data_IF_047976463960
#
_entry.id   IF_047976463960
#
_cell.length_a   1.000
_cell.length_b   1.000
_cell.length_c   1.000
_cell.angle_alpha   90.00
_cell.angle_beta   90.00
_cell.angle_gamma   90.00
#
_symmetry.space_group_name_H-M   'P 1'
#
loop_
_entity.id
_entity.type
_entity.pdbx_description
1 polymer ?
#
# COMPACT_ATOMS: atom_id res chain seq x y z
N UNK A 1 1.89 32.11 12.27
CA UNK A 1 0.80 31.93 11.70
C UNK A 1 -0.07 30.47 11.84
N UNK A 2 -1.44 30.25 12.94
CA UNK A 2 -1.69 29.56 13.06
C UNK A 2 -1.53 28.25 11.96
N UNK A 3 -1.27 26.71 12.25
CA UNK A 3 -1.21 25.41 11.32
C UNK A 3 -3.06 25.44 11.08
N UNK A 4 -3.20 25.49 10.04
CA UNK A 4 -4.98 25.12 9.87
C UNK A 4 -5.07 23.95 9.75
N UNK A 5 -5.37 23.28 10.98
CA UNK A 5 -6.52 21.91 10.99
C UNK A 5 -7.50 21.37 10.09
N UNK A 6 -7.26 20.29 9.31
CA UNK A 6 -7.93 19.97 8.60
C UNK A 6 -8.21 18.63 8.06
N UNK A 7 -9.25 17.66 8.14
CA UNK A 7 -9.02 16.10 8.05
C UNK A 7 -9.22 16.02 7.11
N UNK A 8 -8.65 14.82 6.33
CA UNK A 8 -8.56 14.23 5.29
C UNK A 8 -9.03 12.87 5.16
N UNK A 9 -9.94 12.24 4.35
CA UNK A 9 -10.56 10.81 4.68
C UNK A 9 -10.33 9.94 3.41
N UNK A 10 -9.82 9.08 3.99
CA UNK A 10 -9.50 8.10 2.77
C UNK A 10 -10.50 7.02 2.80
N UNK A 11 -11.53 6.71 1.82
CA UNK A 11 -12.46 6.01 1.87
C UNK A 11 -12.61 4.80 0.35
N UNK A 12 -12.76 3.68 0.80
CA UNK A 12 -12.53 2.74 -0.22
C UNK A 12 -13.93 1.61 -0.08
N UNK A 13 -14.04 0.77 -0.82
CA UNK A 13 -14.85 -0.18 -0.86
C UNK A 13 -14.19 -1.73 -0.50
N UNK A 14 -12.31 -1.32 -0.51
CA UNK A 14 -12.01 -2.68 -0.41
C UNK A 14 -10.97 -1.81 0.24
N UNK A 15 -9.34 -2.75 0.61
CA UNK A 15 -8.71 -2.27 1.78
C UNK A 15 -8.08 -0.57 2.36
N UNK A 16 -8.44 0.37 1.76
CA UNK A 16 -8.17 1.49 1.28
C UNK A 16 -6.80 1.55 0.88
N UNK A 17 -5.63 0.56 0.62
CA UNK A 17 -4.58 0.90 -0.09
C UNK A 17 -4.36 2.06 -0.88
N UNK A 18 -5.56 1.56 -1.81
CA UNK A 18 -5.26 2.46 -2.98
C UNK A 18 -5.36 4.40 -2.83
N UNK A 19 -6.41 3.94 -2.14
CA UNK A 19 -6.69 5.77 -1.14
C UNK A 19 -5.71 6.08 -0.62
N UNK A 20 -4.94 5.13 0.46
CA UNK A 20 -4.42 5.70 1.20
C UNK A 20 -2.55 6.10 0.72
N UNK A 21 -2.35 5.27 -0.58
CA UNK A 21 -0.92 5.62 -1.21
C UNK A 21 -1.34 7.08 -1.68
N UNK A 22 -2.26 7.70 -2.10
CA UNK A 22 -2.42 9.48 -2.58
C UNK A 22 -2.51 10.25 -0.88
N UNK A 23 -2.42 9.18 -0.19
CA UNK A 23 -2.35 10.41 1.06
C UNK A 23 -1.18 11.01 1.15
N UNK A 24 -0.09 10.38 0.35
CA UNK A 24 1.47 10.90 0.75
C UNK A 24 1.37 12.87 -0.16
N UNK A 25 0.39 12.64 -1.03
CA UNK A 25 0.01 14.10 -1.62
C UNK A 25 -0.24 15.15 -0.81
N UNK A 26 -0.80 15.09 0.43
CA UNK A 26 -0.83 15.86 1.67
C UNK A 26 0.43 16.65 2.04
N UNK A 27 1.37 15.29 1.93
CA UNK A 27 2.78 16.28 2.43
C UNK A 27 3.51 16.96 1.55
N UNK A 28 3.10 17.83 0.18
CA UNK A 28 2.95 18.83 -0.50
C UNK A 28 2.55 20.19 -0.18
N UNK A 29 1.86 19.97 1.44
CA UNK A 29 1.35 21.25 1.95
C UNK A 29 1.83 21.38 3.38
N UNK A 30 2.89 21.56 3.67
CA UNK A 30 3.67 21.99 5.27
C UNK A 30 2.16 22.67 6.09
N UNK A 31 1.81 24.07 5.43
CA UNK A 31 1.46 24.76 6.23
C UNK A 31 -0.31 24.14 6.46
N UNK A 32 -0.61 23.02 6.19
CA UNK A 32 -1.83 22.57 6.98
C UNK A 32 -1.43 21.47 7.46
N UNK A 33 -2.00 21.35 8.71
CA UNK A 33 -2.42 20.11 9.80
C UNK A 33 -2.98 18.97 9.44
N UNK A 34 -3.23 17.97 8.76
CA UNK A 34 -4.22 17.04 8.40
C UNK A 34 -4.48 15.67 9.33
N UNK A 35 -5.35 15.78 9.77
CA UNK A 35 -6.57 14.61 10.23
C UNK A 35 -6.58 13.48 9.23
N UNK A 36 -5.76 12.28 9.46
CA UNK A 36 -5.82 11.11 8.33
C UNK A 36 -6.99 10.46 8.68
N UNK A 37 -7.80 10.23 8.00
CA UNK A 37 -8.78 9.06 8.78
C UNK A 37 -9.74 7.96 7.78
N UNK A 38 -9.15 7.05 8.00
CA UNK A 38 -9.14 5.69 6.75
C UNK A 38 -10.55 5.25 7.12
N UNK A 39 -11.35 5.23 6.33
CA UNK A 39 -12.51 4.13 6.08
C UNK A 39 -12.82 2.98 5.21
N UNK A 40 -12.48 1.86 5.30
CA UNK A 40 -12.09 0.72 4.22
C UNK A 40 -13.54 0.07 4.31
N UNK A 41 -13.75 -1.08 3.14
CA UNK A 41 -14.18 -1.84 2.74
C UNK A 41 -15.82 -0.61 3.59
N UNK A 42 -15.87 0.39 3.07
CA UNK A 42 -17.30 1.16 2.34
C UNK A 42 -17.90 0.42 1.02
N UNK A 43 -18.71 -0.37 0.96
CA UNK A 43 -19.27 -1.24 0.26
C UNK A 43 -20.74 -1.63 0.37
N UNK A 44 -21.35 -0.71 1.15
CA UNK A 44 -22.88 -0.64 1.29
C UNK A 44 -23.66 0.74 1.49
N UNK A 45 -24.88 0.75 1.38
CA UNK A 45 -25.56 2.36 1.95
C UNK A 45 -25.67 2.73 3.13
N UNK A 46 -25.27 1.71 4.23
CA UNK A 46 -25.28 1.87 5.69
C UNK A 46 -23.95 2.39 5.75
N UNK A 47 -23.01 1.88 5.02
CA UNK A 47 -21.47 2.55 5.78
C UNK A 47 -20.94 3.48 5.01
N UNK A 48 -22.05 3.96 3.77
CA UNK A 48 -21.91 4.94 3.22
C UNK A 48 -22.03 6.19 3.74
N UNK A 49 -23.45 6.13 4.65
CA UNK A 49 -24.09 6.84 5.84
C UNK A 49 -23.07 6.80 6.87
N UNK A 50 -22.68 6.12 7.68
CA UNK A 50 -21.55 6.35 8.26
C UNK A 50 -20.68 6.84 7.91
N UNK A 51 -19.98 6.82 6.83
CA UNK A 51 -18.99 7.90 6.44
C UNK A 51 -19.43 9.09 6.23
N UNK A 52 -20.42 9.28 5.62
CA UNK A 52 -20.97 10.75 5.49
C UNK A 52 -21.11 11.58 7.09
N UNK A 53 -21.43 10.87 8.01
CA UNK A 53 -21.66 11.58 9.20
C UNK A 53 -20.63 11.79 9.67
N UNK A 54 -19.73 11.23 9.65
CA UNK A 54 -17.99 11.42 10.01
C UNK A 54 -17.62 12.32 9.04
N UNK A 55 -17.79 12.56 8.01
CA UNK A 55 -17.42 13.78 7.23
C UNK A 55 -18.17 15.33 7.52
N UNK A 56 -19.60 14.77 7.97
CA UNK A 56 -19.55 16.24 8.28
C UNK A 56 -19.77 16.37 9.63
N UNK A 57 -19.19 15.42 10.95
CA UNK A 57 -18.72 16.20 11.97
C UNK A 57 -17.02 16.56 11.69
N UNK A 58 -16.65 15.80 11.40
CA UNK A 58 -14.85 16.77 10.93
C UNK A 58 -15.38 17.77 10.25
N UNK A 59 -16.29 17.89 9.57
CA UNK A 59 -16.26 19.48 8.77
C UNK A 59 -17.09 20.50 10.14
N UNK A 60 -18.05 20.09 10.75
CA UNK A 60 -18.42 21.27 12.05
C UNK A 60 -17.04 20.90 13.22
N UNK A 61 -16.11 20.25 13.69
CA UNK A 61 -14.97 20.35 14.41
C UNK A 61 -13.80 21.05 14.04
N UNK A 62 -13.72 20.94 12.62
CA UNK A 62 -12.06 21.88 11.49
C UNK A 62 -12.86 23.44 11.37
N UNK A 63 -14.28 23.35 11.11
CA UNK A 63 -14.33 24.98 10.85
C UNK A 63 -14.14 25.15 9.21
N UNK A 64 -14.26 23.59 9.03
CA UNK A 64 -13.52 24.08 6.87
C UNK A 64 -14.11 22.37 6.51
N UNK A 65 -14.08 22.91 5.00
CA UNK A 65 -14.86 21.26 4.31
C UNK A 65 -13.27 20.20 4.64
N UNK A 66 -13.88 18.79 4.61
CA UNK A 66 -12.91 17.82 4.90
C UNK A 66 -12.57 17.96 3.10
N UNK A 67 -11.41 17.14 3.37
CA UNK A 67 -10.91 16.09 2.17
C UNK A 67 -11.06 14.85 1.98
N UNK A 68 -11.87 14.37 0.78
CA UNK A 68 -12.09 12.67 0.57
C UNK A 68 -11.60 12.07 -0.76
N UNK A 69 -10.29 11.44 0.00
CA UNK A 69 -9.68 10.59 -1.00
C UNK A 69 -10.80 9.88 -1.45
N UNK A 70 -11.17 8.77 -2.55
CA UNK A 70 -11.83 8.05 -2.84
C UNK A 70 -11.43 6.69 -3.54
N UNK A 71 -11.77 5.66 -3.14
CA UNK A 71 -11.64 4.59 -4.66
C UNK A 71 -12.95 3.54 -4.24
N UNK A 72 -14.17 3.70 -4.66
CA UNK A 72 -15.52 3.14 -4.44
C UNK A 72 -15.55 2.80 -5.69
N UNK A 73 -15.45 1.65 -6.47
CA UNK A 73 -15.99 1.06 -7.82
C UNK A 73 -17.83 1.26 -7.65
N UNK A 74 -18.48 1.00 -7.33
CA UNK A 74 -19.92 1.31 -7.39
C UNK A 74 -19.88 2.30 -6.99
N UNK A 75 -20.77 3.33 -8.55
CA UNK A 75 -21.03 4.21 -8.92
C UNK A 75 -22.30 4.84 -8.45
N UNK A 76 -23.21 3.91 -7.34
CA UNK A 76 -24.48 4.75 -7.21
C UNK A 76 -23.83 4.61 -5.42
N UNK A 77 -23.13 4.24 -4.89
CA UNK A 77 -22.38 4.57 -3.55
C UNK A 77 -21.11 5.35 -3.46
N UNK A 78 -20.73 5.89 -4.96
CA UNK A 78 -20.47 6.91 -5.13
C UNK A 78 -20.86 8.45 -5.22
N UNK A 79 -21.68 8.42 -6.13
CA UNK A 79 -23.29 9.26 -5.74
C UNK A 79 -23.60 10.25 -4.42
N UNK A 80 -23.87 8.27 -3.71
CA UNK A 80 -24.35 8.82 -2.67
C UNK A 80 -23.17 9.87 -1.39
N UNK A 81 -22.51 9.01 -1.36
CA UNK A 81 -21.17 9.30 -0.84
C UNK A 81 -20.70 10.72 -0.71
N UNK A 82 -20.87 11.32 -2.25
CA UNK A 82 -20.82 13.00 -3.02
C UNK A 82 -22.02 13.45 -2.29
N UNK A 83 -23.18 13.46 -1.88
CA UNK A 83 -24.01 13.81 -1.43
C UNK A 83 -23.99 14.96 -0.02
N UNK A 84 -22.55 14.88 0.59
CA UNK A 84 -21.84 15.78 1.79
C UNK A 84 -21.18 17.14 1.28
N UNK A 85 -20.84 18.04 1.92
CA UNK A 85 -20.30 18.72 1.77
C UNK A 85 -18.98 18.92 2.15
N UNK A 86 -17.90 18.15 0.91
CA UNK A 86 -16.49 17.68 1.16
C UNK A 86 -15.65 18.27 -0.23
N UNK A 87 -14.32 18.21 -0.70
CA UNK A 87 -13.45 18.27 -1.41
C UNK A 87 -13.39 16.76 -1.74
N UNK A 88 -13.97 16.05 -3.07
CA UNK A 88 -13.35 15.08 -3.11
C UNK A 88 -12.15 14.99 -4.48
N UNK A 89 -11.20 13.86 -4.02
CA UNK A 89 -10.40 13.40 -4.82
C UNK A 89 -10.96 11.97 -5.34
N UNK A 90 -12.04 11.61 -6.40
CA UNK A 90 -12.52 10.67 -6.45
C UNK A 90 -11.81 9.44 -7.96
N UNK A 91 -10.66 8.52 -7.47
CA UNK A 91 -9.87 8.01 -8.41
C UNK A 91 -10.62 6.96 -9.52
N UNK A 92 -11.83 6.78 -9.24
CA UNK A 92 -12.91 6.64 -10.60
C UNK A 92 -13.05 7.49 -11.32
N UNK A 93 -13.37 8.40 -11.42
CA UNK A 93 -14.04 9.60 -11.86
C UNK A 93 -12.49 10.28 -12.67
N UNK A 94 -11.37 10.36 -11.80
CA UNK A 94 -10.12 10.83 -12.32
C UNK A 94 -9.47 10.15 -12.75
N UNK A 95 -9.08 9.25 -12.94
CA UNK A 95 -8.10 8.10 -13.93
C UNK A 95 -8.96 6.71 -14.09
N UNK A 96 -9.52 6.00 -13.71
CA UNK A 96 -9.99 4.50 -14.33
C UNK A 96 -10.92 4.80 -15.01
N UNK A 97 -11.76 5.79 -14.79
CA UNK A 97 -13.40 6.28 -16.16
C UNK A 97 -12.95 6.50 -17.21
N UNK A 98 -11.65 8.03 -17.16
CA UNK A 98 -10.98 8.07 -18.53
C UNK A 98 -10.35 6.87 -18.99
N UNK A 99 -9.28 6.23 -18.06
CA UNK A 99 -8.40 5.08 -18.86
C UNK A 99 -9.45 3.89 -19.58
N UNK A 100 -10.84 3.59 -18.76
CA UNK A 100 -11.30 2.53 -19.36
C UNK A 100 -12.19 3.12 -20.64
N UNK A 101 -12.43 4.48 -21.22
CA UNK A 101 -12.31 5.51 -22.35
C UNK A 101 -11.46 4.67 -23.48
N UNK A 102 -10.51 5.25 -22.74
CA UNK A 102 -8.97 5.11 -23.80
C UNK A 102 -8.61 3.55 -24.34
N UNK A 103 -8.70 2.68 -23.12
CA UNK A 103 -8.74 1.48 -23.50
C UNK A 103 -9.81 0.50 -23.78
N UNK A 104 -10.78 1.43 -24.38
CA UNK A 104 -12.15 0.99 -24.92
C UNK A 104 -12.97 -0.41 -23.95
N UNK A 105 -12.26 -0.84 -22.84
CA UNK A 105 -13.05 -1.74 -21.66
C UNK A 105 -13.52 -0.58 -20.98
N UNK A 106 -14.62 -1.58 -20.06
CA UNK A 106 -15.35 -1.18 -19.30
C UNK A 106 -14.41 -1.31 -17.61
N UNK A 107 -14.01 -0.97 -17.01
CA UNK A 107 -13.08 -1.05 -15.46
C UNK A 107 -13.66 -1.77 -14.78
N UNK A 108 -12.86 -2.99 -14.08
CA UNK A 108 -13.29 -3.60 -13.48
C UNK A 108 -13.72 -3.10 -11.61
N UNK A 109 -14.73 -2.98 -11.35
CA UNK A 109 -15.28 -2.47 -10.45
C UNK A 109 -15.81 -2.94 -8.84
N UNK A 110 -15.01 -4.18 -9.45
CA UNK A 110 -15.01 -5.22 -8.05
C UNK A 110 -14.00 -4.82 -6.98
N UNK A 111 -14.49 -4.66 -5.55
CA UNK A 111 -13.65 -4.30 -4.54
C UNK A 111 -12.43 -4.85 -4.59
N UNK A 112 -11.36 -3.95 -4.42
CA UNK A 112 -9.86 -4.52 -4.30
C UNK A 112 -9.10 -5.31 -5.79
N UNK A 113 -9.69 -4.88 -6.99
CA UNK A 113 -8.96 -5.20 -8.21
C UNK A 113 -7.76 -4.74 -8.07
N UNK A 114 -7.13 -3.54 -7.71
CA UNK A 114 -5.48 -3.12 -8.11
C UNK A 114 -4.89 -4.35 -6.93
N UNK A 115 -5.39 -4.51 -5.35
CA UNK A 115 -4.62 -5.76 -5.04
C UNK A 115 -4.69 -7.38 -5.17
N UNK A 116 -6.12 -7.39 -5.82
CA UNK A 116 -6.31 -8.77 -6.37
C UNK A 116 -5.11 -9.33 -7.83
N UNK A 117 -5.14 -7.82 -8.13
CA UNK A 117 -4.05 -7.90 -9.45
C UNK A 117 -2.48 -7.72 -8.86
N UNK A 118 -2.37 -7.67 -7.81
CA UNK A 118 -1.08 -7.79 -7.17
C UNK A 118 -0.66 -9.02 -6.84
N UNK A 119 -2.06 -9.66 -6.91
CA UNK A 119 -1.69 -11.14 -6.70
C UNK A 119 -0.42 -11.79 -7.30
N UNK A 120 0.21 -12.15 -7.84
CA UNK A 120 1.53 -11.88 -8.75
C UNK A 120 2.76 -11.88 -7.74
N UNK A 121 2.42 -10.66 -7.66
CA UNK A 121 3.95 -9.95 -6.65
C UNK A 121 3.78 -10.30 -5.42
N UNK A 122 2.50 -10.41 -4.85
CA UNK A 122 2.19 -11.00 -3.28
C UNK A 122 2.50 -12.33 -2.96
N UNK A 123 2.05 -12.92 -3.86
CA UNK A 123 2.75 -14.76 -4.37
C UNK A 123 4.43 -14.53 -4.19
N UNK A 124 5.33 -13.92 -5.04
CA UNK A 124 6.24 -13.69 -5.68
C UNK A 124 7.07 -13.32 -4.47
N UNK A 125 6.01 -12.18 -3.99
CA UNK A 125 7.09 -11.96 -2.34
C UNK A 125 6.81 -12.48 -1.24
N UNK A 126 5.82 -13.39 -0.72
CA UNK A 126 5.90 -14.27 -0.05
C UNK A 126 6.60 -15.50 -0.38
N UNK A 127 6.80 -15.68 -1.62
CA UNK A 127 7.86 -16.81 -1.92
C UNK A 127 9.35 -16.10 -1.75
N UNK A 128 9.70 -15.05 -2.01
CA UNK A 128 10.79 -14.44 -1.31
C UNK A 128 11.09 -14.23 0.08
N UNK A 129 10.12 -14.26 0.80
CA UNK A 129 10.30 -14.03 2.15
C UNK A 129 9.91 -15.47 2.56
N UNK A 130 9.49 -16.27 2.53
CA UNK A 130 9.90 -17.96 2.52
C UNK A 130 11.45 -18.21 2.46
N UNK A 131 11.50 -17.86 0.87
CA UNK A 131 13.04 -18.41 0.34
C UNK A 131 14.13 -17.35 1.50
N UNK A 132 13.69 -16.19 1.84
CA UNK A 132 15.12 -15.44 2.68
C UNK A 132 15.14 -16.03 4.90
N UNK A 133 13.94 -16.22 4.51
CA UNK A 133 13.54 -16.95 6.19
C UNK A 133 14.35 -18.30 6.09
N UNK A 134 14.13 -19.03 5.09
CA UNK A 134 14.63 -20.30 5.13
C UNK A 134 16.21 -20.68 4.67
N UNK A 135 17.15 -19.09 4.45
CA UNK A 135 18.10 -19.03 4.20
C UNK A 135 18.97 -18.28 4.95
N UNK A 136 18.12 -17.67 6.37
CA UNK A 136 18.96 -16.99 7.19
C UNK A 136 20.07 -17.90 7.83
N UNK A 137 19.95 -18.98 8.40
CA UNK A 137 20.80 -19.58 9.56
C UNK A 137 21.56 -19.85 8.78
N UNK A 138 22.20 -19.78 7.74
CA UNK A 138 23.28 -20.67 6.87
C UNK A 138 23.94 -21.95 6.62
N UNK A 139 22.75 -22.95 7.25
CA UNK A 139 23.15 -24.17 7.26
C UNK A 139 22.64 -25.08 6.09
N UNK A 140 21.73 -24.45 5.22
CA UNK A 140 21.45 -24.82 3.82
C UNK A 140 21.85 -24.13 2.73
N UNK A 141 23.36 -25.05 2.18
CA UNK A 141 23.97 -24.69 1.06
C UNK A 141 22.66 -25.01 -0.90
N UNK A 142 21.82 -25.37 -0.41
CA UNK A 142 20.29 -26.23 -1.57
C UNK A 142 19.95 -25.11 -1.64
N UNK A 143 19.85 -24.97 -2.45
CA UNK A 143 18.64 -23.68 -3.27
C UNK A 143 19.71 -22.39 -3.71
N UNK A 144 20.82 -22.44 -3.44
CA UNK A 144 21.67 -21.14 -3.86
C UNK A 144 21.21 -20.88 -5.04
N UNK A 145 21.11 -21.30 -6.03
CA UNK A 145 21.34 -21.04 -7.11
C UNK A 145 20.06 -20.57 -7.50
N UNK A 146 18.91 -20.46 -6.85
CA UNK A 146 17.34 -20.03 -6.85
C UNK A 146 17.39 -18.59 -6.17
N UNK A 147 18.58 -17.75 -5.86
CA UNK A 147 18.75 -16.56 -5.01
C UNK A 147 18.94 -15.76 -6.51
N UNK A 148 18.46 -14.64 -6.28
CA UNK A 148 18.68 -13.56 -6.70
C UNK A 148 19.88 -12.87 -6.36
N UNK A 149 20.08 -12.89 -5.13
CA UNK A 149 20.97 -12.12 -4.16
C UNK A 149 21.43 -12.78 -3.57
N UNK A 150 22.88 -12.97 -3.32
CA UNK A 150 23.80 -13.65 -1.81
C UNK A 150 24.08 -13.06 -1.25
N UNK A 151 23.80 -12.34 0.20
CA UNK A 151 24.58 -11.30 0.97
C UNK A 151 25.72 -12.47 1.31
N UNK A 152 27.14 -12.29 1.19
CA UNK A 152 28.26 -12.85 1.90
C UNK A 152 28.31 -12.03 3.15
N UNK A 153 29.29 -12.40 3.96
CA UNK A 153 29.85 -11.80 4.96
C UNK A 153 30.38 -12.11 6.12
N UNK A 154 31.47 -11.86 7.45
CA UNK A 154 31.42 -12.34 8.43
C UNK A 154 29.85 -12.18 9.34
N UNK A 155 30.02 -13.09 10.88
CA UNK A 155 28.91 -12.97 11.30
C UNK A 155 27.96 -11.71 12.40
N UNK A 156 26.92 -11.73 12.36
CA UNK A 156 26.91 -9.96 12.96
C UNK A 156 27.11 -8.90 11.62
N UNK A 157 27.29 -9.14 10.60
CA UNK A 157 27.39 -8.20 9.43
C UNK A 157 26.11 -7.45 9.24
N UNK A 158 24.92 -7.67 10.00
CA UNK A 158 23.60 -7.07 9.44
C UNK A 158 22.72 -7.92 7.63
N UNK A 159 23.50 -8.86 7.65
CA UNK A 159 23.08 -9.82 6.52
C UNK A 159 21.38 -10.86 6.67
N UNK A 160 20.97 -10.74 7.72
CA UNK A 160 19.91 -11.39 8.34
C UNK A 160 18.64 -10.18 8.35
N UNK A 161 18.77 -8.70 8.88
CA UNK A 161 17.97 -8.06 8.37
C UNK A 161 18.16 -7.55 6.80
N UNK A 162 18.82 -7.36 6.53
CA UNK A 162 19.12 -7.24 5.24
C UNK A 162 18.32 -7.98 4.07
N UNK A 163 18.80 -9.19 4.40
CA UNK A 163 17.93 -10.54 3.44
C UNK A 163 16.12 -10.23 3.66
N UNK A 164 15.97 -10.64 4.75
CA UNK A 164 14.27 -10.42 5.03
C UNK A 164 14.16 -8.76 4.29
N UNK A 165 14.32 -7.73 4.74
CA UNK A 165 14.27 -6.20 4.31
C UNK A 165 14.08 -6.61 2.69
N UNK A 166 14.80 -7.27 1.90
CA UNK A 166 14.98 -7.02 0.66
C UNK A 166 13.90 -8.01 0.44
N UNK A 167 13.54 -9.22 0.57
CA UNK A 167 12.38 -9.83 0.11
C UNK A 167 11.21 -8.74 0.49
N UNK A 168 10.91 -8.46 2.00
CA UNK A 168 9.40 -7.58 2.26
C UNK A 168 9.28 -6.66 1.15
N UNK A 169 10.72 -6.00 1.11
CA UNK A 169 9.97 -4.53 0.31
C UNK A 169 10.34 -4.87 -1.37
N UNK A 170 11.45 -5.55 -1.87
CA UNK A 170 11.37 -6.12 -3.32
C UNK A 170 11.12 -7.35 -3.35
N UNK A 171 11.03 -7.87 -3.18
CA UNK A 171 9.94 -9.21 -3.42
C UNK A 171 11.50 -10.08 -3.91
N UNK A 172 12.76 -10.09 -3.22
CA UNK A 172 13.82 -10.62 -3.54
C UNK A 172 14.40 -11.42 -2.98
N UNK A 173 14.33 -13.07 -3.34
CA UNK A 173 14.94 -13.90 -2.98
C UNK A 173 16.39 -13.69 -2.87
N UNK A 174 16.43 -13.32 -1.44
CA UNK A 174 17.64 -13.11 -0.74
C UNK A 174 18.57 -13.55 -0.20
N UNK A 175 19.61 -14.79 -0.47
CA UNK A 175 19.86 -15.72 0.57
C UNK A 175 21.34 -15.22 1.62
N UNK A 176 21.18 -15.72 2.58
CA UNK A 176 22.31 -15.27 3.78
C UNK A 176 23.65 -16.55 3.29
N UNK A 177 24.89 -16.31 2.82
CA UNK A 177 26.04 -16.41 3.16
C UNK A 177 26.95 -16.42 4.13
N UNK A 178 27.03 -17.27 5.31
CA UNK A 178 28.10 -16.75 6.39
C UNK A 178 29.66 -16.80 5.84
N UNK A 179 30.35 -15.90 5.82
CA UNK A 179 31.69 -16.03 5.16
C UNK A 179 32.65 -16.55 6.40
N UNK A 180 33.28 -17.84 6.33
CA UNK A 180 33.94 -18.29 7.42
C UNK A 180 35.37 -18.74 6.98
N UNK A 181 36.22 -18.57 7.87
CA UNK A 181 37.30 -18.65 7.32
C UNK A 181 38.12 -20.18 6.81
N UNK A 182 37.32 -21.21 6.59
CA UNK A 182 37.03 -22.41 5.85
C UNK A 182 36.98 -22.13 4.14
N UNK A 183 36.52 -20.77 4.22
CA UNK A 183 36.21 -20.36 3.18
C UNK A 183 37.64 -20.08 2.35
N UNK A 184 38.28 -19.52 2.73
CA UNK A 184 39.34 -19.19 2.56
C UNK A 184 40.66 -20.11 2.09
N UNK A 185 40.34 -21.23 2.84
CA UNK A 185 41.54 -22.64 2.89
C UNK A 185 41.28 -23.42 1.49
N UNK A 186 39.84 -23.20 0.50
CA UNK A 186 40.02 -23.90 -0.77
C UNK A 186 40.70 -23.38 -1.73
N UNK A 187 41.89 -23.92 -1.59
CA UNK A 187 43.11 -23.93 -2.70
C UNK A 187 42.21 -23.78 -4.20
N UNK A 188 41.81 -23.17 -5.35
CA UNK A 188 41.85 -23.27 -6.47
C UNK A 188 42.77 -24.38 -7.44
#
# INVERSE_FOLDING_TARGET
MAQQKRTAFFISDGTGITAGALGQLLAHFPETQFTQIRIPFTDSDAKVDDAQKRIVNAKMENGVRPIVIMSIGNPKLRAELKEVDAYYIDLFDSFIDPLGVELKEEPLTRPGVAHSMAGTNYSDRMEAINFALGHDDGMTHNGLNQANVILVGVSRSGKTPTSIYLAMQFGIKAANYPLTPEDFERKS
#
